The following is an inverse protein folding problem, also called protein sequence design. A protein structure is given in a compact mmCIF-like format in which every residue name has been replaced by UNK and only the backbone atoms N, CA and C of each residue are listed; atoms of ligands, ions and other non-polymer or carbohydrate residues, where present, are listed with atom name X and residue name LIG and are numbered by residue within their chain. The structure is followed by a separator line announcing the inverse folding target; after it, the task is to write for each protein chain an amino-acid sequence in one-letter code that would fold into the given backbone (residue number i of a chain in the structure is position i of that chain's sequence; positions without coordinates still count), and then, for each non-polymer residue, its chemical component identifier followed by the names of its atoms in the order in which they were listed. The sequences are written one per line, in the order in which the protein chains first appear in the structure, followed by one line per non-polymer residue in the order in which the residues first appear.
data_IF_604403072854
#
_entry.id   IF_604403072854
#
_cell.length_a   1.000
_cell.length_b   1.000
_cell.length_c   1.000
_cell.angle_alpha   90.00
_cell.angle_beta   90.00
_cell.angle_gamma   90.00
#
_symmetry.space_group_name_H-M   'P 1'
#
loop_
_entity.id
_entity.type
_entity.pdbx_description
1 polymer ?
#
# COMPACT_ATOMS: atom_id res chain seq x y z
N UNK A 1 2.84 -16.97 -7.28
CA UNK A 1 4.35 -17.17 -6.50
C UNK A 1 5.56 -16.83 -7.27
N UNK A 2 6.19 -15.76 -7.63
CA UNK A 2 7.58 -14.97 -8.23
C UNK A 2 8.64 -15.98 -6.96
N UNK A 3 9.79 -16.33 -8.10
CA UNK A 3 10.65 -17.26 -7.34
C UNK A 3 11.43 -16.54 -6.41
N UNK A 4 11.43 -15.29 -5.85
CA UNK A 4 12.41 -14.70 -5.03
C UNK A 4 11.92 -14.67 -4.02
N UNK A 5 10.59 -14.82 -3.24
CA UNK A 5 10.18 -15.04 -1.79
C UNK A 5 9.55 -13.80 -1.25
N UNK A 6 9.65 -12.94 -2.65
CA UNK A 6 9.45 -11.23 -1.99
C UNK A 6 8.19 -10.65 -1.89
N UNK A 7 7.93 -10.51 -0.59
CA UNK A 7 5.96 -9.92 -0.26
C UNK A 7 6.02 -8.72 -1.45
N UNK A 8 5.20 -8.56 -2.24
CA UNK A 8 4.78 -7.01 -2.73
C UNK A 8 3.77 -5.98 -2.12
N UNK A 9 4.52 -5.19 -1.21
CA UNK A 9 3.42 -4.69 -0.48
C UNK A 9 2.94 -3.47 -1.11
N UNK A 10 1.82 -3.02 -0.90
CA UNK A 10 0.60 -2.18 -1.87
C UNK A 10 -0.13 -1.41 -1.03
N UNK A 11 -0.35 -0.13 -1.20
CA UNK A 11 -0.79 0.88 0.10
C UNK A 11 -2.32 0.71 -0.87
N UNK A 12 -3.29 0.72 0.80
CA UNK A 12 -4.42 0.57 0.34
C UNK A 12 -5.32 0.97 1.51
N UNK A 13 -6.54 1.40 1.34
CA UNK A 13 -7.65 2.26 2.26
C UNK A 13 -8.47 1.08 2.95
N UNK A 14 -8.23 0.90 4.57
CA UNK A 14 -9.24 0.31 5.03
C UNK A 14 -10.42 0.87 5.19
N UNK A 15 -11.58 0.24 4.81
CA UNK A 15 -12.81 0.49 4.68
C UNK A 15 -13.32 0.44 5.53
N UNK A 16 -13.10 -1.23 6.52
CA UNK A 16 -14.07 -1.33 7.28
C UNK A 16 -13.08 -3.22 8.02
N UNK A 17 -13.18 -3.41 9.08
CA UNK A 17 -12.61 -4.67 9.51
C UNK A 17 -14.20 -5.27 9.93
N UNK A 18 -14.07 -6.67 10.17
CA UNK A 18 -15.30 -7.32 10.45
C UNK A 18 -14.60 -9.00 10.60
N UNK A 19 -15.45 -9.71 11.74
CA UNK A 19 -14.95 -10.95 12.02
C UNK A 19 -15.89 -12.01 11.15
N UNK A 20 -15.21 -12.91 10.41
CA UNK A 20 -16.32 -14.04 9.64
C UNK A 20 -15.71 -14.99 10.55
N UNK A 21 -17.05 -16.23 11.37
CA UNK A 21 -16.74 -17.51 11.77
C UNK A 21 -17.00 -18.71 10.86
N UNK A 22 -16.22 -19.63 10.75
CA UNK A 22 -16.06 -21.00 9.94
C UNK A 22 -16.49 -22.19 10.63
N UNK A 23 -16.99 -22.74 10.73
CA UNK A 23 -17.14 -24.12 11.09
C UNK A 23 -15.92 -24.83 10.36
N UNK A 24 -15.04 -25.17 10.81
CA UNK A 24 -14.37 -26.71 10.71
C UNK A 24 -14.23 -28.05 11.15
N UNK A 25 -13.45 -28.91 11.08
CA UNK A 25 -14.38 -30.07 12.00
C UNK A 25 -13.65 -29.92 13.37
N UNK A 26 -12.22 -28.73 13.39
CA UNK A 26 -12.58 -28.48 14.69
C UNK A 26 -13.12 -28.05 16.14
N UNK A 27 -14.23 -27.47 15.45
CA UNK A 27 -15.14 -26.15 15.86
C UNK A 27 -15.08 -24.67 14.93
N UNK A 28 -15.75 -23.99 15.56
CA UNK A 28 -16.15 -22.20 15.08
C UNK A 28 -14.72 -22.05 15.15
N UNK A 29 -14.19 -21.72 13.94
CA UNK A 29 -12.83 -20.41 13.91
C UNK A 29 -13.58 -19.24 13.71
N UNK A 30 -13.11 -18.63 14.80
CA UNK A 30 -13.11 -17.10 14.52
C UNK A 30 -12.04 -16.22 13.39
N UNK A 31 -12.03 -15.86 12.38
CA UNK A 31 -10.86 -14.99 11.58
C UNK A 31 -11.30 -13.31 11.78
N UNK A 32 -10.34 -12.58 12.23
CA UNK A 32 -10.67 -10.84 12.20
C UNK A 32 -10.15 -10.58 10.46
N UNK A 33 -10.69 -9.91 9.33
CA UNK A 33 -10.79 -9.55 8.21
C UNK A 33 -10.80 -7.86 8.27
N UNK A 34 -10.18 -7.82 7.29
CA UNK A 34 -10.59 -5.98 6.79
C UNK A 34 -10.29 -6.15 4.95
N UNK A 35 -11.70 -5.23 4.73
CA UNK A 35 -11.81 -4.96 3.54
C UNK A 35 -11.19 -3.62 3.17
N UNK A 36 -10.21 -3.27 1.77
CA UNK A 36 -9.03 -3.01 1.61
C UNK A 36 -9.15 -2.82 0.13
N UNK A 37 -9.61 -1.31 -0.54
CA UNK A 37 -9.40 -0.49 -1.24
C UNK A 37 -8.19 -0.60 -1.70
N UNK A 38 -7.11 -0.72 -2.74
CA UNK A 38 -5.89 -0.77 -3.21
C UNK A 38 -5.67 0.24 -4.31
N UNK A 39 -4.65 1.12 -3.97
CA UNK A 39 -4.79 2.46 -5.05
C UNK A 39 -3.58 1.37 -6.01
N UNK A 40 -3.89 1.95 -7.21
CA UNK A 40 -2.89 1.62 -8.59
C UNK A 40 -1.26 2.09 -8.07
N UNK A 41 -0.65 1.51 -8.83
CA UNK A 41 0.80 2.03 -8.89
C UNK A 41 0.70 2.69 -10.07
N UNK A 42 1.99 4.20 -9.63
CA UNK A 42 2.10 5.10 -10.61
C UNK A 42 2.60 4.39 -12.21
N UNK A 43 2.05 5.04 -12.77
CA UNK A 43 2.83 4.67 -14.06
C UNK A 43 3.71 4.07 -15.11
N UNK A 44 5.02 4.45 -13.99
CA UNK A 44 6.31 3.84 -14.49
C UNK A 44 7.02 3.93 -13.01
N UNK A 45 8.24 2.88 -12.90
CA UNK A 45 8.75 2.99 -11.98
C UNK A 45 9.67 4.57 -11.32
N UNK A 46 10.22 5.31 -12.88
CA UNK A 46 10.83 6.49 -12.23
C UNK A 46 9.48 7.25 -11.88
N UNK A 47 8.53 7.36 -11.81
CA UNK A 47 7.37 8.17 -11.22
C UNK A 47 7.81 7.94 -9.35
N UNK A 48 7.27 6.32 -9.50
CA UNK A 48 6.70 5.96 -8.39
C UNK A 48 8.24 5.77 -7.18
N UNK A 49 9.56 6.07 -8.15
CA UNK A 49 10.28 6.25 -7.17
C UNK A 49 11.06 7.97 -7.83
N UNK A 50 10.50 8.84 -7.71
CA UNK A 50 10.51 9.86 -7.95
C UNK A 50 11.73 10.82 -7.05
N UNK A 51 11.36 10.37 -5.91
CA UNK A 51 12.16 10.98 -4.83
C UNK A 51 13.31 10.21 -4.47
N UNK A 52 14.00 8.96 -5.21
CA UNK A 52 15.42 8.55 -4.88
C UNK A 52 16.49 9.27 -5.58
N UNK A 53 17.33 9.53 -4.26
CA UNK A 53 18.70 10.05 -4.41
C UNK A 53 19.82 9.23 -4.55
N UNK A 54 20.86 9.57 -5.19
CA UNK A 54 21.69 8.50 -5.93
C UNK A 54 22.27 7.82 -4.81
N UNK A 55 22.90 7.97 -3.33
CA UNK A 55 23.48 7.90 -2.63
C UNK A 55 23.39 7.42 -1.15
N UNK A 56 21.52 7.39 -1.12
CA UNK A 56 21.21 7.51 0.47
C UNK A 56 19.84 6.77 0.49
N UNK A 57 19.53 5.47 0.98
CA UNK A 57 18.34 4.57 1.23
C UNK A 57 17.22 5.74 1.77
N UNK A 58 17.57 6.96 2.08
CA UNK A 58 16.20 7.67 2.97
C UNK A 58 15.51 8.52 2.58
N UNK A 59 15.16 8.70 1.56
CA UNK A 59 13.93 8.64 0.95
C UNK A 59 13.11 7.96 0.33
N UNK A 60 12.06 7.46 1.20
CA UNK A 60 10.93 5.89 1.18
C UNK A 60 9.44 6.57 1.00
N UNK A 61 9.59 7.69 0.09
CA UNK A 61 8.23 8.50 -0.07
C UNK A 61 7.67 7.62 -1.26
N UNK A 62 6.83 6.87 -2.04
CA UNK A 62 6.86 6.44 -3.02
C UNK A 62 5.53 6.92 -3.58
N UNK A 63 5.55 7.35 -5.24
CA UNK A 63 4.46 7.82 -5.47
C UNK A 63 3.22 6.80 -6.59
N UNK A 64 2.02 6.90 -5.87
CA UNK A 64 0.79 6.20 -6.46
C UNK A 64 -0.37 6.78 -6.90
N UNK A 65 -0.87 6.19 -8.18
CA UNK A 65 -2.35 6.61 -8.79
C UNK A 65 -3.12 6.56 -7.50
N UNK A 66 -4.17 7.74 -7.91
CA UNK A 66 -4.83 8.37 -6.82
C UNK A 66 -6.19 6.78 -7.43
N UNK A 67 -6.15 6.45 -8.04
CA UNK A 67 -7.43 5.84 -8.73
C UNK A 67 -7.05 4.54 -7.75
N UNK A 68 -8.34 3.92 -7.65
CA UNK A 68 -8.06 2.40 -6.88
C UNK A 68 -8.47 1.20 -8.02
N UNK A 69 -7.68 -0.18 -7.28
CA UNK A 69 -8.01 -1.46 -8.21
C UNK A 69 -9.66 -1.33 -8.14
N UNK A 70 -10.22 -2.30 -8.93
CA UNK A 70 -11.86 -2.67 -9.19
C UNK A 70 -11.94 -3.58 -7.41
N UNK A 71 -13.10 -3.43 -7.00
CA UNK A 71 -13.25 -4.56 -6.33
C UNK A 71 -13.06 -5.71 -6.47
N UNK A 72 -12.09 -6.70 -5.60
CA UNK A 72 -12.87 -8.16 -6.00
C UNK A 72 -11.97 -8.77 -4.65
N UNK A 73 -12.21 -10.59 -4.63
CA UNK A 73 -11.57 -10.90 -3.53
C UNK A 73 -10.11 -10.98 -2.63
N UNK A 74 -9.20 -10.09 -3.29
CA UNK A 74 -8.26 -9.79 -3.32
C UNK A 74 -8.33 -8.31 -2.01
N UNK A 75 -8.94 -7.72 -2.29
CA UNK A 75 -9.61 -6.81 -1.35
C UNK A 75 -9.80 -6.96 0.29
N UNK A 76 -10.10 -8.11 0.71
CA UNK A 76 -10.58 -8.73 1.69
C UNK A 76 -9.15 -9.62 1.86
N UNK A 77 -8.16 -9.23 3.55
CA UNK A 77 -7.05 -9.94 3.97
C UNK A 77 -7.02 -10.16 5.36
N UNK A 78 -6.37 -10.80 5.97
CA UNK A 78 -6.25 -11.47 7.59
C UNK A 78 -5.36 -9.91 8.24
N UNK A 79 -6.38 -9.51 8.95
CA UNK A 79 -5.62 -8.11 9.57
C UNK A 79 -4.58 -7.64 10.23
N UNK A 80 -3.63 -8.95 10.00
CA UNK A 80 -2.43 -9.40 10.72
C UNK A 80 -1.42 -9.47 9.28
N UNK A 81 -2.39 -9.27 8.35
CA UNK A 81 -1.35 -8.89 6.95
C UNK A 81 -1.28 -7.51 7.11
N UNK A 82 -1.58 -6.50 8.01
CA UNK A 82 -1.54 -5.00 7.77
C UNK A 82 -0.30 -4.51 8.27
N UNK A 83 0.64 -4.42 7.68
CA UNK A 83 1.91 -3.85 8.14
C UNK A 83 2.54 -2.56 8.49
N UNK A 84 1.50 -1.58 8.25
CA UNK A 84 1.09 -0.48 8.68
C UNK A 84 0.58 0.60 8.24
N UNK A 85 0.89 2.11 8.96
CA UNK A 85 -0.07 2.88 8.36
C UNK A 85 0.90 3.99 7.65
N UNK A 86 -0.26 4.54 6.90
CA UNK A 86 1.09 5.71 6.22
C UNK A 86 -0.21 7.21 5.86
N UNK A 87 0.69 8.27 6.56
CA UNK A 87 -0.16 9.83 5.70
C UNK A 87 -0.05 9.65 3.98
N UNK A 88 -1.29 9.73 3.13
CA UNK A 88 -1.65 9.91 2.02
C UNK A 88 -1.38 11.89 1.53
N UNK A 89 -0.60 12.20 0.75
CA UNK A 89 -0.95 13.51 0.61
C UNK A 89 -0.74 13.50 -1.25
N UNK A 90 -1.32 14.12 -1.63
CA UNK A 90 -1.34 14.75 -3.25
C UNK A 90 -0.78 15.56 -3.36
N UNK A 91 0.47 14.85 -4.53
CA UNK A 91 1.59 15.61 -5.31
C UNK A 91 1.43 15.98 -6.48
N UNK A 92 1.90 16.34 -6.60
CA UNK A 92 1.88 17.14 -8.41
C UNK A 92 3.69 17.01 -9.01
N UNK A 93 3.43 16.62 -9.71
CA UNK A 93 5.17 16.39 -10.35
C UNK A 93 6.00 17.49 -10.98
N UNK A 94 6.43 18.52 -10.79
CA UNK A 94 6.71 19.97 -11.82
C UNK A 94 7.57 19.55 -13.16
N UNK A 95 6.72 20.27 -14.06
CA UNK A 95 7.06 19.92 -15.97
C UNK A 95 6.80 19.10 -16.71
N UNK A 96 5.53 18.03 -16.10
CA UNK A 96 4.86 17.86 -16.94
C UNK A 96 4.04 18.45 -17.60
N UNK A 97 3.36 17.80 -18.90
CA UNK A 97 2.13 19.03 -19.15
C UNK A 97 0.36 18.09 -18.88
N UNK A 98 0.60 16.74 -18.53
CA UNK A 98 -0.24 16.47 -17.71
C UNK A 98 -0.19 16.87 -15.57
N UNK A 99 -1.30 17.32 -15.79
CA UNK A 99 -1.67 17.52 -14.15
C UNK A 99 -2.12 16.71 -13.15
N UNK A 100 -1.24 15.03 -13.71
CA UNK A 100 -1.80 14.64 -12.99
C UNK A 100 -1.12 14.37 -11.45
N UNK A 101 -2.26 14.06 -10.43
CA UNK A 101 -1.90 13.96 -9.35
C UNK A 101 -1.67 12.51 -8.30
N UNK A 102 -0.75 12.78 -8.20
CA UNK A 102 -0.17 11.41 -7.35
C UNK A 102 -0.28 11.10 -6.09
N UNK A 103 -0.66 9.91 -5.14
CA UNK A 103 -0.61 9.74 -4.00
C UNK A 103 0.91 9.36 -3.45
N UNK A 104 1.07 10.25 -2.81
CA UNK A 104 2.45 10.56 -1.89
C UNK A 104 2.02 9.56 -0.56
N UNK A 105 3.07 8.53 -0.55
CA UNK A 105 2.88 7.66 0.52
C UNK A 105 3.97 7.79 1.68
N UNK A 106 3.81 8.20 2.72
CA UNK A 106 5.04 8.41 4.18
C UNK A 106 4.55 7.20 4.88
N UNK A 107 5.13 6.42 5.16
CA UNK A 107 5.02 5.10 6.35
C UNK A 107 5.16 5.55 7.70
N UNK A 108 4.23 5.68 8.57
CA UNK A 108 4.59 6.28 9.74
C UNK A 108 5.73 5.24 10.78
N UNK A 109 5.27 4.38 10.21
CA UNK A 109 6.22 3.31 11.69
C UNK A 109 7.51 3.36 11.48
N UNK A 110 8.25 3.72 10.20
CA UNK A 110 9.55 3.27 9.78
C UNK A 110 10.50 4.48 10.76
N UNK A 111 11.65 3.90 11.44
CA UNK A 111 12.83 4.67 12.00
C UNK A 111 13.52 5.44 10.94
N UNK A 112 13.52 6.53 10.56
CA UNK A 112 14.36 7.30 9.86
C UNK A 112 15.97 7.42 10.70
N UNK A 113 16.63 6.61 10.16
CA UNK A 113 17.77 6.91 10.66
C UNK A 113 18.31 8.32 9.75
N UNK A 114 17.70 9.86 10.66
CA UNK A 114 18.29 10.64 10.29
C UNK A 114 19.89 10.88 10.83
N UNK A 115 21.38 11.22 10.24
CA UNK A 115 22.55 11.04 10.80
C UNK A 115 22.76 12.69 11.11
#
# INVERSE_FOLDING_TARGET
MTESGDIDCYPGQVQYFFTHAVNLPDGLSEHNLAFIRWYKPAESSNIRYHFRVRDDEICNVELWGTEFYPESRDCIIPVHHILGRFIPTKYRISGRRSSNIYLAVNPVNRKFHIR
#
